data_IF_690378747446
#
_entry.id   IF_690378747446
#
_cell.length_a   1.000
_cell.length_b   1.000
_cell.length_c   1.000
_cell.angle_alpha   90.00
_cell.angle_beta   90.00
_cell.angle_gamma   90.00
#
_symmetry.space_group_name_H-M   'P 1'
#
loop_
_entity.id
_entity.type
_entity.pdbx_description
1 polymer ?
#
# COMPACT_ATOMS: atom_id res chain seq x y z
N UNK A 1 -25.98 -13.51 -66.76
CA UNK A 1 -27.26 -13.45 -65.86
C UNK A 1 -27.27 -14.34 -64.82
N UNK A 2 -27.86 -13.63 -63.51
CA UNK A 2 -27.49 -14.54 -61.85
C UNK A 2 -26.51 -14.19 -61.20
N UNK A 3 -26.36 -12.57 -60.86
CA UNK A 3 -27.71 -12.25 -59.42
C UNK A 3 -26.91 -13.54 -58.55
N UNK A 4 -26.10 -12.81 -57.21
CA UNK A 4 -26.65 -12.28 -55.86
C UNK A 4 -25.28 -11.71 -55.44
N UNK A 5 -25.64 -10.45 -54.85
CA UNK A 5 -24.60 -9.55 -53.93
C UNK A 5 -25.05 -9.68 -52.89
N UNK A 6 -23.66 -8.99 -52.33
CA UNK A 6 -23.29 -8.27 -51.38
C UNK A 6 -24.14 -9.24 -49.79
N UNK A 7 -23.65 -9.95 -49.04
CA UNK A 7 -23.66 -9.46 -47.58
C UNK A 7 -22.86 -11.07 -46.89
N UNK A 8 -22.07 -9.76 -46.08
CA UNK A 8 -20.88 -10.72 -44.61
C UNK A 8 -20.11 -9.87 -44.18
N UNK A 9 -19.97 -8.88 -44.32
CA UNK A 9 -19.28 -8.05 -43.75
C UNK A 9 -19.13 -8.50 -42.36
N UNK A 10 -17.89 -8.48 -41.15
CA UNK A 10 -17.75 -8.94 -40.19
C UNK A 10 -18.48 -9.37 -39.40
N UNK A 11 -17.67 -10.37 -39.19
CA UNK A 11 -18.14 -11.37 -37.12
C UNK A 11 -17.23 -11.43 -36.99
N UNK A 12 -16.94 -11.30 -35.98
CA UNK A 12 -16.46 -11.28 -34.10
C UNK A 12 -14.82 -11.70 -34.22
N UNK A 13 -13.62 -10.82 -33.91
CA UNK A 13 -13.66 -10.02 -32.56
C UNK A 13 -13.05 -11.20 -31.35
N UNK A 14 -12.42 -10.98 -30.96
CA UNK A 14 -12.10 -11.31 -29.47
C UNK A 14 -12.10 -13.11 -28.93
N UNK A 15 -10.80 -13.90 -29.28
CA UNK A 15 -10.07 -14.50 -28.35
C UNK A 15 -8.39 -14.35 -28.35
N UNK A 16 -8.50 -12.83 -27.76
CA UNK A 16 -7.27 -12.41 -27.35
C UNK A 16 -8.38 -11.32 -25.66
N UNK A 17 -8.32 -12.33 -24.82
CA UNK A 17 -8.22 -11.55 -22.94
C UNK A 17 -9.07 -12.56 -22.45
N UNK A 18 -8.42 -13.47 -21.80
CA UNK A 18 -8.29 -14.23 -20.49
C UNK A 18 -6.45 -14.99 -20.09
N UNK A 19 -6.03 -13.44 -19.66
CA UNK A 19 -4.85 -13.73 -19.26
C UNK A 19 -5.02 -13.03 -18.25
N UNK A 20 -6.32 -12.25 -17.65
CA UNK A 20 -6.66 -11.27 -16.74
C UNK A 20 -7.14 -11.91 -15.01
N UNK A 21 -6.59 -13.22 -14.61
CA UNK A 21 -7.17 -14.04 -13.40
C UNK A 21 -5.51 -14.72 -12.73
N UNK A 22 -5.31 -13.79 -11.68
CA UNK A 22 -4.40 -14.07 -11.18
C UNK A 22 -2.96 -13.17 -11.99
N UNK A 23 -2.86 -12.18 -12.06
CA UNK A 23 -1.83 -11.38 -11.38
C UNK A 23 -0.83 -12.07 -10.37
N UNK A 24 0.18 -12.90 -10.24
CA UNK A 24 0.94 -13.45 -9.03
C UNK A 24 1.19 -11.95 -8.64
N UNK A 25 0.66 -11.55 -7.69
CA UNK A 25 0.75 -10.14 -6.85
C UNK A 25 2.07 -9.97 -6.17
N UNK A 26 2.77 -9.23 -6.67
CA UNK A 26 4.26 -9.63 -6.60
C UNK A 26 4.61 -9.33 -5.01
N UNK A 27 5.27 -10.43 -4.16
CA UNK A 27 4.91 -10.32 -2.88
C UNK A 27 5.08 -8.81 -2.11
N UNK A 28 4.61 -8.84 -1.02
CA UNK A 28 4.57 -7.19 -0.35
C UNK A 28 5.84 -7.18 0.14
N UNK A 29 6.82 -6.02 -0.44
CA UNK A 29 8.17 -5.76 0.03
C UNK A 29 8.62 -6.10 0.91
N UNK A 30 7.66 -5.28 2.07
CA UNK A 30 7.96 -5.77 3.89
C UNK A 30 7.81 -6.29 4.34
N UNK A 31 7.36 -7.73 3.66
CA UNK A 31 6.84 -8.78 4.55
C UNK A 31 7.72 -9.59 4.97
N UNK A 32 7.74 -9.88 6.47
CA UNK A 32 8.60 -10.63 7.03
C UNK A 32 9.77 -9.46 7.67
N UNK A 33 9.96 -8.03 7.29
CA UNK A 33 10.92 -7.55 7.48
C UNK A 33 11.05 -7.11 8.97
N UNK A 34 12.18 -7.41 9.64
CA UNK A 34 12.07 -6.67 11.09
C UNK A 34 12.24 -5.45 10.79
N UNK A 35 11.97 -4.50 12.27
CA UNK A 35 12.43 -3.12 12.42
C UNK A 35 14.15 -3.04 11.92
N UNK A 36 14.54 -3.51 12.79
CA UNK A 36 16.14 -3.66 12.50
C UNK A 36 16.81 -3.32 11.07
N UNK A 37 15.98 -4.28 10.10
CA UNK A 37 16.32 -3.77 8.69
C UNK A 37 15.32 -2.58 8.06
N UNK A 38 14.51 -2.52 8.36
CA UNK A 38 13.71 -1.56 7.57
C UNK A 38 14.17 0.12 8.35
N UNK A 39 14.74 -0.24 9.08
CA UNK A 39 15.95 1.17 10.02
C UNK A 39 17.08 1.14 9.26
N UNK A 40 17.71 -0.19 9.07
CA UNK A 40 18.77 0.11 8.02
C UNK A 40 19.10 0.68 6.73
N UNK A 41 17.63 0.29 6.51
CA UNK A 41 17.26 0.65 5.28
C UNK A 41 16.97 2.41 4.53
N UNK A 42 16.07 2.97 5.94
CA UNK A 42 15.94 4.16 6.07
C UNK A 42 17.39 5.01 6.19
N UNK A 43 18.20 4.11 7.14
CA UNK A 43 19.44 5.23 7.65
C UNK A 43 20.30 5.05 6.01
N UNK A 44 20.14 4.17 5.33
CA UNK A 44 21.23 3.98 3.78
C UNK A 44 20.47 4.47 2.94
N UNK A 45 19.48 5.53 3.25
CA UNK A 45 18.52 6.26 2.39
C UNK A 45 17.69 5.85 1.26
N UNK A 46 17.57 4.04 1.61
CA UNK A 46 16.98 3.66 0.47
C UNK A 46 15.34 3.31 0.58
N UNK A 47 15.12 3.94 1.89
CA UNK A 47 13.55 4.04 1.86
C UNK A 47 13.09 5.09 3.09
N UNK A 48 12.14 5.69 3.07
CA UNK A 48 11.21 6.88 3.78
C UNK A 48 10.69 6.39 4.65
N UNK A 49 9.91 7.27 5.69
CA UNK A 49 9.06 6.64 6.86
C UNK A 49 7.64 6.83 6.47
N UNK A 50 7.68 7.93 4.74
CA UNK A 50 6.59 7.72 3.89
C UNK A 50 6.47 7.04 3.05
N UNK A 51 7.03 6.62 2.45
CA UNK A 51 6.90 5.20 1.83
C UNK A 51 6.75 4.28 2.27
N UNK A 52 7.51 3.65 3.67
CA UNK A 52 7.24 2.96 4.19
C UNK A 52 5.40 2.93 4.56
N UNK A 53 5.29 3.87 5.39
CA UNK A 53 3.60 4.06 5.46
C UNK A 53 2.85 4.00 4.40
N UNK A 54 2.55 4.50 3.57
CA UNK A 54 2.03 4.35 2.36
C UNK A 54 1.74 3.05 1.66
N UNK A 55 3.31 2.17 2.24
CA UNK A 55 3.06 1.15 0.97
C UNK A 55 2.08 0.10 2.00
N UNK A 56 2.07 0.14 3.47
CA UNK A 56 1.78 -0.80 4.58
C UNK A 56 0.14 -0.18 4.48
N UNK A 57 -0.54 1.41 4.16
CA UNK A 57 -1.82 1.94 3.77
C UNK A 57 -2.07 1.38 2.64
N UNK A 58 -1.22 1.09 1.42
CA UNK A 58 -2.26 0.12 0.24
C UNK A 58 -2.44 -1.23 0.84
N UNK A 59 -1.60 -1.84 1.62
CA UNK A 59 -1.71 -2.91 1.51
C UNK A 59 -2.83 -3.49 2.76
N UNK A 60 -3.39 -2.51 3.53
CA UNK A 60 -4.52 -2.20 4.14
C UNK A 60 -5.47 -2.06 3.48
N UNK A 61 -5.32 -1.17 2.23
CA UNK A 61 -7.12 -1.31 1.13
C UNK A 61 -7.04 -2.60 0.09
N UNK A 62 -5.53 -2.90 0.45
CA UNK A 62 -6.06 -4.11 -1.05
C UNK A 62 -6.57 -5.18 0.08
N UNK A 63 -6.14 -5.59 1.30
CA UNK A 63 -6.53 -7.10 2.55
C UNK A 63 -7.59 -6.59 3.09
N UNK A 64 -7.91 -5.23 3.70
CA UNK A 64 -8.87 -5.11 4.80
C UNK A 64 -10.12 -4.90 4.09
N UNK A 65 -10.16 -3.78 3.24
CA UNK A 65 -11.39 -2.84 2.90
C UNK A 65 -11.94 -3.23 1.04
N UNK A 66 -11.05 -3.30 0.40
CA UNK A 66 -10.84 -3.86 -0.85
C UNK A 66 -11.08 -5.34 -1.33
N UNK A 67 -10.49 -6.19 -0.44
CA UNK A 67 -9.83 -7.36 -0.50
C UNK A 67 -10.71 -8.77 0.21
N UNK A 68 -10.02 -9.95 1.04
CA UNK A 68 -10.70 -10.75 1.80
C UNK A 68 -11.78 -9.99 2.84
N UNK A 69 -11.49 -8.71 3.28
CA UNK A 69 -12.24 -7.83 4.24
C UNK A 69 -12.15 -8.82 5.70
N UNK A 70 -10.18 -8.51 6.15
CA UNK A 70 -10.29 -9.01 7.23
C UNK A 70 -10.72 -8.31 8.50
N UNK A 71 -11.02 -7.09 7.96
CA UNK A 71 -11.66 -6.05 8.96
C UNK A 71 -10.85 -5.62 10.40
N UNK A 72 -9.23 -5.76 10.31
CA UNK A 72 -8.12 -5.55 11.14
C UNK A 72 -8.57 -4.29 11.69
N UNK A 73 -8.90 -3.07 10.94
CA UNK A 73 -8.30 -2.17 11.04
C UNK A 73 -9.54 -1.25 11.04
N UNK A 74 -10.28 -0.18 12.35
CA UNK A 74 -11.49 0.42 12.11
C UNK A 74 -10.78 1.45 11.45
N UNK A 75 -9.86 2.47 12.26
CA UNK A 75 -9.82 3.86 11.60
C UNK A 75 -8.34 4.05 11.18
N UNK A 76 -8.32 4.75 10.11
CA UNK A 76 -6.57 4.99 9.60
C UNK A 76 -6.50 6.24 10.13
N UNK A 77 -5.24 6.65 10.91
CA UNK A 77 -4.96 7.84 11.66
C UNK A 77 -5.16 9.04 10.50
N UNK A 78 -5.82 10.29 10.24
CA UNK A 78 -5.80 11.16 9.51
C UNK A 78 -4.46 12.25 9.44
N UNK A 79 -3.26 11.87 10.40
CA UNK A 79 -1.91 12.51 10.61
C UNK A 79 -1.05 11.21 10.52
N UNK A 80 -0.98 9.96 10.15
CA UNK A 80 0.27 9.31 9.78
C UNK A 80 0.96 9.39 8.71
N UNK A 81 0.49 9.98 7.42
CA UNK A 81 1.79 10.74 6.63
C UNK A 81 2.81 11.94 7.09
N UNK A 82 1.46 12.62 7.65
CA UNK A 82 2.00 14.51 8.28
C UNK A 82 3.40 13.90 9.37
N UNK A 83 3.15 12.62 10.20
CA UNK A 83 3.79 12.04 11.06
C UNK A 83 4.98 11.30 10.31
N UNK A 84 4.92 10.93 9.24
CA UNK A 84 6.17 9.70 8.71
C UNK A 84 6.89 11.18 8.09
N UNK A 85 6.59 12.09 7.11
CA UNK A 85 6.82 13.23 6.62
C UNK A 85 7.89 13.99 7.50
N UNK A 86 7.18 14.02 8.62
CA UNK A 86 8.28 14.86 9.83
C UNK A 86 9.31 13.94 10.17
N UNK A 87 8.75 12.73 10.50
CA UNK A 87 10.41 11.87 11.07
C UNK A 87 11.45 11.93 10.17
N UNK A 88 10.88 11.34 8.50
CA UNK A 88 12.10 11.74 7.06
C UNK A 88 12.63 13.18 7.47
N UNK A 89 11.90 14.35 8.09
CA UNK A 89 12.69 15.26 8.12
C UNK A 89 13.69 15.86 8.99
N UNK A 90 13.50 15.48 10.38
CA UNK A 90 14.07 14.97 11.85
C UNK A 90 15.43 14.36 10.83
N UNK A 91 14.98 12.79 10.44
CA UNK A 91 16.76 12.35 10.38
C UNK A 91 17.55 12.79 9.09
N UNK A 92 17.09 13.61 7.77
CA UNK A 92 17.56 14.46 7.37
C UNK A 92 18.47 15.34 7.96
N UNK A 93 17.76 15.67 8.89
CA UNK A 93 18.87 17.01 9.97
C UNK A 93 19.91 16.15 10.94
N UNK A 94 19.83 14.60 10.77
CA UNK A 94 20.81 14.08 11.84
C UNK A 94 19.80 13.65 13.30
N UNK A 95 18.64 14.00 13.30
CA UNK A 95 17.93 14.04 14.32
C UNK A 95 17.22 12.23 14.36
N UNK A 96 18.18 11.59 15.32
CA UNK A 96 16.64 9.98 15.32
C UNK A 96 16.56 9.82 16.76
N UNK A 97 15.62 9.90 16.98
CA UNK A 97 15.00 9.46 18.24
C UNK A 97 14.83 8.35 18.95
N UNK A 98 14.92 7.34 18.12
CA UNK A 98 15.41 5.51 18.47
C UNK A 98 14.56 4.40 17.81
N UNK A 99 15.19 3.31 17.95
CA UNK A 99 14.75 2.38 17.51
C UNK A 99 13.52 2.20 16.31
N UNK A 100 12.36 3.01 17.15
CA UNK A 100 11.45 2.94 16.37
C UNK A 100 11.04 4.40 15.42
N UNK A 101 12.14 5.22 15.06
CA UNK A 101 12.05 6.52 14.52
C UNK A 101 11.55 6.40 13.39
N UNK A 102 10.50 6.61 12.79
CA UNK A 102 9.91 6.64 11.57
C UNK A 102 9.09 5.55 11.35
N UNK A 103 8.92 4.13 12.15
CA UNK A 103 8.08 3.10 12.01
C UNK A 103 6.77 3.11 11.80
N UNK A 104 5.98 2.67 10.97
CA UNK A 104 4.38 2.76 11.15
C UNK A 104 4.02 1.48 12.14
N UNK A 105 3.04 1.94 13.37
CA UNK A 105 2.10 1.10 13.83
C UNK A 105 1.20 1.13 13.62
N UNK A 106 0.61 -0.04 14.32
CA UNK A 106 -1.17 0.01 14.85
C UNK A 106 -1.21 -0.15 16.31
N UNK A 107 -1.91 0.48 16.62
CA UNK A 107 -2.85 0.25 18.02
C UNK A 107 -4.19 0.18 18.11
N UNK A 108 -4.29 -0.70 19.45
CA UNK A 108 -5.59 -1.22 19.48
C UNK A 108 -6.88 -0.34 19.77
N UNK A 109 -8.02 -0.01 19.62
CA UNK A 109 -9.00 0.66 20.07
C UNK A 109 -9.47 1.18 21.18
N UNK A 110 -8.74 0.28 22.35
CA UNK A 110 -8.86 0.71 23.55
C UNK A 110 -7.83 1.09 23.82
N UNK A 111 -6.47 1.41 23.34
CA UNK A 111 -5.81 2.70 23.75
C UNK A 111 -6.07 4.37 23.00
N UNK A 112 -5.76 4.98 24.16
CA UNK A 112 -6.08 6.45 23.77
C UNK A 112 -4.76 6.68 22.88
N UNK A 113 -4.73 7.92 22.08
CA UNK A 113 -3.91 8.95 21.64
C UNK A 113 -4.10 9.95 21.39
N UNK A 114 -3.51 11.27 21.77
CA UNK A 114 -3.41 12.68 21.90
C UNK A 114 -3.35 13.28 20.49
N UNK A 115 -3.67 12.50 19.16
CA UNK A 115 -3.87 12.72 18.08
C UNK A 115 -5.55 12.77 17.45
N UNK A 116 -5.50 13.32 16.25
CA UNK A 116 -7.18 13.23 15.42
C UNK A 116 -7.88 12.25 15.53
N UNK A 117 -7.30 11.14 15.72
CA UNK A 117 -7.88 9.78 15.33
C UNK A 117 -9.63 10.01 16.18
N UNK A 118 -10.67 9.37 16.20
CA UNK A 118 -12.07 9.71 16.59
C UNK A 118 -11.97 8.71 17.93
N UNK A 119 -11.80 8.88 18.98
CA UNK A 119 -11.68 8.26 20.21
C UNK A 119 -12.94 8.50 21.10
#
# INVERSE_FOLDING_TARGET
MNRSSISRILLLALLASSRAAAADAAPFRHAEATVAQLQAEMAAGRLTSEQLTRDYMQRILDLDQGGPGVNAVIEINPDAISMALDADAKRRRGIVLGPLHGIPVLLKDNIDTGDKMQT
#
